data_IF_597445780568
#
_entry.id   IF_597445780568
#
_cell.length_a   1.000
_cell.length_b   1.000
_cell.length_c   1.000
_cell.angle_alpha   90.00
_cell.angle_beta   90.00
_cell.angle_gamma   90.00
#
_symmetry.space_group_name_H-M   'P 1'
#
loop_
_entity.id
_entity.type
_entity.pdbx_description
1 polymer ?
#
# COMPACT_ATOMS: atom_id res chain seq x y z
N UNK A 1 -22.61 -21.17 32.13
CA UNK A 1 -21.59 -21.60 30.98
C UNK A 1 -20.36 -20.61 31.00
N UNK A 2 -19.20 -21.22 31.25
CA UNK A 2 -18.18 -19.82 31.12
C UNK A 2 -17.74 -20.34 29.24
N UNK A 3 -17.22 -19.57 29.16
CA UNK A 3 -16.00 -19.19 27.86
C UNK A 3 -15.35 -18.15 27.65
N UNK A 4 -14.94 -17.34 28.35
CA UNK A 4 -13.95 -16.13 28.06
C UNK A 4 -12.45 -16.99 27.50
N UNK A 5 -12.26 -17.51 26.61
CA UNK A 5 -11.26 -17.94 26.16
C UNK A 5 -10.13 -16.62 25.83
N UNK A 6 -9.25 -16.47 26.66
CA UNK A 6 -8.64 -15.62 26.19
C UNK A 6 -7.40 -15.70 25.69
N UNK A 7 -7.43 -15.49 24.35
CA UNK A 7 -6.49 -15.58 23.35
C UNK A 7 -5.37 -14.68 23.02
N UNK A 8 -4.62 -15.17 24.01
CA UNK A 8 -3.72 -13.96 24.23
C UNK A 8 -2.82 -13.94 22.70
N UNK A 9 -2.87 -14.17 21.80
CA UNK A 9 -2.46 -14.08 20.56
C UNK A 9 -1.62 -12.80 20.32
N UNK A 10 -0.83 -12.33 20.34
CA UNK A 10 -0.73 -10.72 20.27
C UNK A 10 0.07 -10.72 18.45
N UNK A 11 -0.23 -12.14 17.67
CA UNK A 11 -0.17 -12.07 16.44
C UNK A 11 -1.34 -11.34 16.19
N UNK A 12 -2.37 -12.04 16.82
CA UNK A 12 -3.83 -11.38 16.17
C UNK A 12 -3.90 -9.82 16.06
N UNK A 13 -3.16 -9.11 16.97
CA UNK A 13 -3.26 -7.52 17.60
C UNK A 13 -2.01 -7.14 16.70
N UNK A 14 -1.16 -7.43 15.78
CA UNK A 14 -0.34 -6.65 15.25
C UNK A 14 -1.41 -6.11 14.12
N UNK A 15 -2.05 -5.45 14.34
CA UNK A 15 -2.88 -4.70 12.84
C UNK A 15 -2.11 -4.67 12.18
N UNK A 16 -2.21 -5.11 10.85
CA UNK A 16 -1.57 -5.60 9.92
C UNK A 16 -1.59 -3.72 8.95
N UNK A 17 -0.48 -2.87 9.39
CA UNK A 17 -0.31 -1.51 9.14
C UNK A 17 -0.28 -1.55 6.87
N UNK A 18 -0.98 -0.93 6.60
CA UNK A 18 -0.64 -0.72 5.14
C UNK A 18 0.64 -0.27 5.33
N UNK A 19 1.70 -0.32 4.89
CA UNK A 19 2.88 0.82 4.76
C UNK A 19 2.15 1.73 3.97
N UNK A 20 2.49 3.32 4.50
CA UNK A 20 2.00 4.21 3.71
C UNK A 20 3.46 4.41 2.50
N UNK A 21 3.03 4.27 1.29
CA UNK A 21 3.56 4.83 0.21
C UNK A 21 4.34 5.61 0.19
N UNK A 22 5.78 5.36 -0.10
CA UNK A 22 7.07 6.82 -0.12
C UNK A 22 6.60 7.28 -1.62
N UNK A 23 6.14 8.90 -1.96
CA UNK A 23 6.12 9.09 -3.19
C UNK A 23 7.66 8.77 -3.87
N UNK A 24 7.57 8.24 -5.25
CA UNK A 24 8.50 8.09 -6.11
C UNK A 24 9.47 9.18 -6.70
N UNK A 25 10.50 9.35 -6.06
CA UNK A 25 11.46 11.17 -6.48
C UNK A 25 11.68 10.29 -8.03
N UNK A 26 12.07 9.42 -8.50
CA UNK A 26 12.42 9.36 -10.11
C UNK A 26 13.95 8.36 -10.16
N UNK A 27 14.68 8.38 -8.50
CA UNK A 27 15.80 7.60 -8.10
C UNK A 27 15.62 5.91 -8.64
N UNK A 28 16.17 5.38 -9.39
CA UNK A 28 16.19 4.17 -9.71
C UNK A 28 16.25 3.15 -8.10
N UNK A 29 17.04 3.59 -7.49
CA UNK A 29 17.54 2.73 -6.30
C UNK A 29 15.85 2.55 -5.56
N UNK A 30 15.13 3.80 -5.66
CA UNK A 30 13.59 3.32 -5.38
C UNK A 30 12.46 3.34 -5.66
N UNK A 31 12.76 2.89 -7.01
CA UNK A 31 11.84 1.70 -7.93
C UNK A 31 11.31 0.66 -7.64
N UNK A 32 11.86 -0.33 -7.33
CA UNK A 32 11.29 -1.83 -6.54
C UNK A 32 10.77 -1.00 -5.74
N UNK A 33 11.17 -0.64 -4.75
CA UNK A 33 10.28 -0.37 -3.56
C UNK A 33 8.69 0.25 -3.94
N UNK A 34 9.11 1.21 -4.19
CA UNK A 34 8.01 1.48 -5.00
C UNK A 34 6.62 1.14 -6.08
N UNK A 35 7.68 0.62 -6.76
CA UNK A 35 6.30 -0.57 -7.45
C UNK A 35 5.82 -1.77 -6.65
N UNK A 36 6.44 -2.59 -5.76
CA UNK A 36 5.94 -3.04 -4.73
C UNK A 36 5.15 -2.85 -4.16
N UNK A 37 4.63 -1.02 -3.72
CA UNK A 37 4.26 -0.98 -2.55
C UNK A 37 2.43 -0.29 -3.75
N UNK A 38 2.58 -0.24 -4.95
CA UNK A 38 1.95 0.44 -5.96
C UNK A 38 1.36 -1.28 -6.33
N UNK A 39 1.66 -2.61 -6.18
CA UNK A 39 1.04 -3.74 -6.30
C UNK A 39 0.22 -4.10 -5.20
N UNK A 40 1.29 -4.08 -4.00
CA UNK A 40 0.00 -4.18 -2.57
C UNK A 40 -0.97 -3.27 -2.75
N UNK A 41 -1.29 -2.32 -2.78
CA UNK A 41 -2.38 -1.38 -2.65
C UNK A 41 -3.82 -1.76 -4.20
N UNK A 42 -2.84 -2.31 -5.33
CA UNK A 42 -4.00 -2.88 -6.15
C UNK A 42 -4.58 -4.17 -5.80
N UNK A 43 -3.35 -4.72 -5.24
CA UNK A 43 -4.26 -6.23 -4.50
C UNK A 43 -5.23 -5.97 -3.44
N UNK A 44 -5.16 -4.75 -2.56
CA UNK A 44 -5.64 -4.45 -1.39
C UNK A 44 -7.29 -3.73 -1.58
N UNK A 45 -7.57 -3.40 -2.62
CA UNK A 45 -8.33 -2.20 -3.13
C UNK A 45 -8.96 -2.56 -4.37
N UNK A 46 -8.98 -3.70 -4.98
CA UNK A 46 -9.30 -4.29 -6.14
C UNK A 46 -10.75 -3.56 -6.68
N UNK A 47 -11.84 -3.35 -6.25
CA UNK A 47 -12.78 -2.28 -6.84
C UNK A 47 -12.38 -0.89 -7.38
N UNK A 48 -11.45 -0.26 -6.25
CA UNK A 48 -10.82 1.63 -6.90
C UNK A 48 -10.02 1.05 -7.65
N UNK A 49 -9.16 0.08 -7.54
CA UNK A 49 -8.48 0.28 -9.47
C UNK A 49 -8.56 -1.18 -10.13
N UNK A 50 -9.76 -1.29 -10.34
CA UNK A 50 -10.40 -1.84 -11.32
C UNK A 50 -10.36 -0.84 -13.02
N UNK A 51 -10.42 0.24 -12.70
CA UNK A 51 -10.87 0.98 -13.96
C UNK A 51 -8.63 1.71 -14.25
N UNK A 52 -8.55 1.42 -14.97
CA UNK A 52 -7.33 1.92 -15.43
C UNK A 52 -6.48 3.41 -14.94
N UNK A 53 -8.01 4.25 -15.41
CA UNK A 53 -7.97 5.65 -15.37
C UNK A 53 -7.74 6.19 -13.46
N UNK A 54 -7.82 5.31 -13.16
CA UNK A 54 -8.05 5.37 -11.38
C UNK A 54 -6.35 4.76 -10.67
N UNK A 55 -5.83 3.79 -11.94
CA UNK A 55 -4.16 3.29 -11.77
C UNK A 55 -3.06 4.70 -11.81
N UNK A 56 -3.68 5.27 -12.73
CA UNK A 56 -2.64 6.31 -13.48
C UNK A 56 -3.17 7.74 -12.68
N UNK A 57 -4.61 7.71 -11.99
CA UNK A 57 -4.39 8.81 -11.75
C UNK A 57 -3.70 8.87 -10.22
N UNK A 58 -3.90 7.59 -9.53
CA UNK A 58 -3.16 7.27 -8.50
C UNK A 58 -1.04 6.81 -8.42
N UNK A 59 -0.91 5.97 -9.48
CA UNK A 59 0.11 6.43 -9.69
C UNK A 59 0.71 8.02 -9.82
N UNK A 60 -0.07 8.99 -10.26
CA UNK A 60 0.63 10.50 -10.55
C UNK A 60 0.51 11.21 -9.13
N UNK A 61 -0.67 11.00 -8.46
CA UNK A 61 -0.45 11.62 -6.96
C UNK A 61 0.59 10.92 -6.11
N UNK A 62 1.23 9.66 -6.43
CA UNK A 62 2.47 9.46 -6.03
C UNK A 62 4.01 9.50 -6.54
N UNK A 63 3.53 10.25 -7.68
CA UNK A 63 5.33 11.05 -8.01
C UNK A 63 5.48 12.37 -7.45
N UNK A 64 6.79 12.49 -7.06
CA UNK A 64 7.47 14.22 -6.54
C UNK A 64 8.89 14.07 -7.41
N UNK A 65 8.91 15.62 -7.09
CA UNK A 65 10.60 15.40 -7.58
C UNK A 65 10.19 15.76 -9.31
N UNK A 66 11.50 15.04 -9.83
CA UNK A 66 11.65 15.24 -11.20
C UNK A 66 11.15 14.20 -11.86
N UNK A 67 10.55 12.94 -11.14
CA UNK A 67 9.27 12.28 -11.22
C UNK A 67 8.31 12.21 -11.44
N UNK A 68 7.61 13.76 -10.83
CA UNK A 68 6.49 14.55 -10.52
C UNK A 68 5.84 15.43 -11.40
N UNK A 69 7.29 16.30 -12.52
CA UNK A 69 7.14 17.46 -13.35
C UNK A 69 7.03 17.25 -14.67
#
# INVERSE_FOLDING_TARGET
MNYFGSSNNAFLVAEIRIPDIEKFDGKIKNYISFKSALEIQYWMYPECFSIDKNKISYIGNHLKNTAGI
#
